data_IF_585824207354
#
_entry.id   IF_585824207354
#
_cell.length_a   1.000
_cell.length_b   1.000
_cell.length_c   1.000
_cell.angle_alpha   90.00
_cell.angle_beta   90.00
_cell.angle_gamma   90.00
#
_symmetry.space_group_name_H-M   'P 1'
#
loop_
_entity.id
_entity.type
_entity.pdbx_description
1 polymer ?
#
# COMPACT_ATOMS: atom_id res chain seq x y z
N UNK A 1 -0.82 -3.67 22.40
CA UNK A 1 0.39 -2.70 22.67
C UNK A 1 0.91 -2.67 21.17
N UNK A 2 0.80 -3.55 20.24
CA UNK A 2 1.15 -3.30 18.54
C UNK A 2 -0.11 -2.14 18.17
N UNK A 3 0.15 -1.57 17.45
CA UNK A 3 -0.56 -0.97 16.61
C UNK A 3 -2.17 -0.25 17.24
N UNK A 4 -2.14 0.24 18.67
CA UNK A 4 -2.95 0.30 19.40
C UNK A 4 -3.40 1.47 18.62
N UNK A 5 -5.24 1.65 18.33
CA UNK A 5 -5.93 2.42 17.73
C UNK A 5 -6.31 3.68 19.01
N UNK A 6 -6.77 4.99 19.02
CA UNK A 6 -7.51 5.70 19.79
C UNK A 6 -8.31 4.98 21.05
N UNK A 7 -8.49 4.18 20.99
CA UNK A 7 -9.06 3.19 21.93
C UNK A 7 -8.73 2.22 22.54
N UNK A 8 -7.19 1.75 22.62
CA UNK A 8 -6.25 1.12 22.73
C UNK A 8 -6.55 -0.51 22.66
N UNK A 9 -7.12 -0.89 21.43
CA UNK A 9 -7.82 -2.14 20.71
C UNK A 9 -6.12 -2.34 19.79
N UNK A 10 -5.72 -3.32 20.01
CA UNK A 10 -4.41 -4.04 18.86
C UNK A 10 -5.41 -4.04 17.55
N UNK A 11 -4.14 -3.71 17.00
CA UNK A 11 -4.82 -4.19 15.38
C UNK A 11 -5.49 -5.60 14.67
N UNK A 12 -4.81 -6.78 15.92
CA UNK A 12 -4.86 -8.05 15.41
C UNK A 12 -6.81 -8.09 16.36
N UNK A 13 -6.93 -7.54 17.87
CA UNK A 13 -8.49 -7.39 17.97
C UNK A 13 -9.15 -6.75 17.65
N UNK A 14 -8.79 -5.62 16.47
CA UNK A 14 -9.78 -4.93 15.27
C UNK A 14 -10.51 -6.02 14.65
N UNK A 15 -9.16 -6.54 13.84
CA UNK A 15 -9.45 -7.75 12.85
C UNK A 15 -10.49 -8.92 13.19
N UNK A 16 -9.96 -9.07 14.43
CA UNK A 16 -10.73 -10.38 15.24
C UNK A 16 -12.37 -9.83 15.89
N UNK A 17 -13.08 -8.54 16.28
CA UNK A 17 -14.04 -8.36 16.61
C UNK A 17 -14.56 -7.56 15.21
N UNK A 18 -13.85 -7.04 14.11
CA UNK A 18 -14.44 -6.85 12.87
C UNK A 18 -15.17 -7.43 11.90
N UNK A 19 -13.91 -8.17 11.61
CA UNK A 19 -13.88 -9.83 10.47
C UNK A 19 -14.24 -10.92 10.87
N UNK A 20 -13.70 -11.46 11.66
CA UNK A 20 -13.61 -12.33 12.59
C UNK A 20 -14.63 -12.94 13.36
N UNK A 21 -16.01 -12.00 13.78
CA UNK A 21 -16.85 -12.41 14.44
C UNK A 21 -18.05 -12.67 13.55
N UNK A 22 -19.07 -13.93 14.16
CA UNK A 22 -19.98 -14.54 13.31
C UNK A 22 -21.10 -13.37 13.33
N UNK A 23 -21.23 -12.40 13.97
CA UNK A 23 -22.17 -11.64 13.60
C UNK A 23 -22.29 -10.13 13.47
N UNK A 24 -20.35 -10.24 12.39
CA UNK A 24 -20.21 -9.49 11.82
C UNK A 24 -20.87 -9.19 9.92
N UNK A 25 -21.45 -8.05 10.09
CA UNK A 25 -21.95 -7.67 8.58
C UNK A 25 -20.90 -7.68 7.74
N UNK A 26 -19.60 -7.53 8.19
CA UNK A 26 -18.62 -7.06 6.91
C UNK A 26 -17.85 -8.50 6.34
N UNK A 27 -18.78 -9.68 6.65
CA UNK A 27 -18.42 -10.68 5.68
C UNK A 27 -18.76 -11.46 4.83
N UNK A 28 -20.09 -10.56 4.18
CA UNK A 28 -20.30 -10.39 2.87
C UNK A 28 -20.34 -9.17 2.02
N UNK A 29 -20.47 -7.82 2.47
CA UNK A 29 -20.33 -6.83 2.20
C UNK A 29 -20.08 -6.51 0.89
N UNK A 30 -18.86 -7.16 0.77
CA UNK A 30 -17.59 -6.21 -0.52
C UNK A 30 -18.36 -7.01 -1.90
N UNK A 31 -18.72 -8.26 -1.79
CA UNK A 31 -19.33 -8.41 -3.15
C UNK A 31 -20.15 -8.40 -3.51
N UNK A 32 -21.12 -8.09 -2.57
CA UNK A 32 -22.71 -7.33 -2.71
C UNK A 32 -22.52 -6.18 -2.93
N UNK A 33 -21.73 -5.14 -2.63
CA UNK A 33 -21.50 -3.91 -2.77
C UNK A 33 -21.30 -3.89 -4.40
N UNK A 34 -20.41 -4.66 -5.29
CA UNK A 34 -20.02 -4.26 -6.29
C UNK A 34 -21.09 -5.25 -7.19
N UNK A 35 -21.44 -6.12 -6.67
CA UNK A 35 -22.55 -6.41 -7.54
C UNK A 35 -24.15 -5.59 -7.78
N UNK A 36 -24.09 -4.96 -6.56
CA UNK A 36 -25.59 -3.85 -6.58
C UNK A 36 -25.11 -2.53 -7.38
N UNK A 37 -23.44 -2.23 -7.34
CA UNK A 37 -23.17 -1.19 -8.39
C UNK A 37 -23.30 -1.66 -9.51
N UNK A 38 -23.06 -2.20 -10.04
CA UNK A 38 -22.87 -2.65 -11.01
C UNK A 38 -24.50 -3.61 -11.78
N UNK A 39 -25.52 -4.14 -11.18
CA UNK A 39 -26.58 -4.24 -11.85
C UNK A 39 -26.83 -5.91 -12.13
N UNK A 40 -25.96 -6.58 -10.71
CA UNK A 40 -25.50 -7.94 -10.80
C UNK A 40 -24.81 -8.24 -11.40
N UNK A 41 -23.72 -7.95 -12.08
CA UNK A 41 -22.77 -8.00 -13.53
C UNK A 41 -21.71 -8.90 -13.02
N UNK A 42 -21.39 -10.31 -12.49
CA UNK A 42 -20.50 -10.51 -11.94
C UNK A 42 -18.98 -10.89 -11.96
N UNK A 43 -18.44 -10.27 -13.60
CA UNK A 43 -17.35 -10.37 -14.57
C UNK A 43 -17.11 -9.10 -13.25
N UNK A 44 -17.24 -8.32 -12.69
CA UNK A 44 -16.88 -6.64 -12.22
C UNK A 44 -16.33 -7.59 -10.56
N UNK A 45 -16.88 -8.32 -10.04
CA UNK A 45 -16.88 -9.19 -8.81
C UNK A 45 -15.39 -9.89 -9.34
N UNK A 46 -15.37 -10.65 -10.62
CA UNK A 46 -14.84 -11.74 -11.26
C UNK A 46 -12.92 -11.27 -11.31
N UNK A 47 -13.63 -9.68 -11.83
CA UNK A 47 -12.14 -8.91 -11.87
C UNK A 47 -11.22 -8.67 -10.84
N UNK A 48 -12.34 -7.78 -9.69
CA UNK A 48 -11.40 -7.53 -8.22
C UNK A 48 -10.76 -8.71 -7.98
N UNK A 49 -11.49 -10.08 -7.78
CA UNK A 49 -11.06 -11.45 -7.47
C UNK A 49 -9.41 -11.62 -7.79
N UNK A 50 -9.24 -11.45 -9.17
CA UNK A 50 -8.62 -11.74 -10.74
C UNK A 50 -7.52 -10.94 -9.50
N UNK A 51 -7.90 -9.76 -9.59
CA UNK A 51 -6.81 -8.77 -9.10
C UNK A 51 -5.97 -8.87 -7.62
N UNK A 52 -7.40 -9.67 -6.55
CA UNK A 52 -6.63 -9.84 -5.39
C UNK A 52 -5.66 -10.89 -5.34
N UNK A 53 -5.70 -11.66 -6.20
CA UNK A 53 -5.64 -13.36 -6.67
C UNK A 53 -3.58 -12.47 -7.58
N UNK A 54 -3.13 -11.86 -7.95
CA UNK A 54 -2.62 -10.92 -8.14
C UNK A 54 -2.24 -10.88 -9.95
N UNK A 55 -3.63 -11.15 -10.36
CA UNK A 55 -3.33 -11.17 -11.65
C UNK A 55 -3.78 -9.56 -11.80
N UNK A 56 -2.53 -8.94 -12.01
CA UNK A 56 -2.54 -7.44 -12.29
C UNK A 56 -2.03 -6.70 -13.66
N UNK A 57 -2.44 -7.59 -14.27
CA UNK A 57 -2.19 -7.09 -15.55
C UNK A 57 -3.83 -7.29 -16.69
N UNK A 58 -4.06 -6.50 -17.37
CA UNK A 58 -5.37 -6.51 -18.00
C UNK A 58 -5.61 -8.10 -18.95
N UNK A 59 -4.41 -8.23 -19.53
CA UNK A 59 -4.46 -9.45 -20.47
C UNK A 59 -5.11 -10.70 -19.28
N UNK A 60 -3.90 -11.03 -18.36
CA UNK A 60 -4.04 -11.69 -17.08
C UNK A 60 -5.55 -12.08 -16.72
N UNK A 61 -5.94 -11.14 -16.42
CA UNK A 61 -7.38 -11.10 -15.86
C UNK A 61 -8.33 -11.21 -16.99
N UNK A 62 -8.38 -10.78 -18.81
CA UNK A 62 -9.07 -11.15 -19.52
C UNK A 62 -9.08 -12.28 -19.99
N UNK A 63 -7.47 -13.11 -19.72
CA UNK A 63 -7.37 -14.80 -19.60
C UNK A 63 -8.16 -15.27 -18.60
N UNK A 64 -7.83 -15.19 -17.64
CA UNK A 64 -8.63 -15.57 -16.59
C UNK A 64 -10.33 -15.67 -16.25
N UNK A 65 -10.59 -14.36 -16.74
CA UNK A 65 -12.73 -13.99 -16.61
C UNK A 65 -12.68 -14.90 -18.22
N UNK A 66 -12.06 -15.65 -18.81
CA UNK A 66 -12.67 -16.20 -20.10
C UNK A 66 -13.37 -14.82 -21.29
N UNK A 67 -12.87 -13.51 -21.03
CA UNK A 67 -13.70 -12.78 -21.96
C UNK A 67 -12.62 -11.80 -22.85
N UNK A 68 -13.15 -11.15 -23.73
CA UNK A 68 -11.53 -10.31 -24.13
C UNK A 68 -11.37 -8.76 -23.65
N UNK A 69 -10.31 -8.67 -24.46
CA UNK A 69 -9.97 -7.45 -24.25
C UNK A 69 -10.19 -6.38 -23.74
N UNK A 70 -11.06 -5.95 -24.97
CA UNK A 70 -11.51 -4.74 -24.90
C UNK A 70 -13.22 -4.85 -23.78
N UNK A 71 -13.79 -5.67 -23.61
CA UNK A 71 -14.59 -5.93 -22.35
C UNK A 71 -13.85 -5.94 -21.06
N UNK A 72 -12.83 -6.15 -20.76
CA UNK A 72 -11.78 -6.26 -19.63
C UNK A 72 -11.40 -5.41 -19.38
N UNK A 73 -11.04 -4.27 -20.56
CA UNK A 73 -10.83 -2.66 -20.33
C UNK A 73 -11.92 -2.19 -20.29
N UNK A 74 -13.05 -2.26 -20.54
CA UNK A 74 -14.56 -1.30 -19.86
C UNK A 74 -14.62 -1.66 -18.48
N UNK A 75 -14.37 -2.71 -18.02
CA UNK A 75 -14.67 -3.48 -16.51
C UNK A 75 -13.71 -2.85 -15.84
N UNK A 76 -12.60 -2.74 -16.32
CA UNK A 76 -11.48 -1.93 -15.60
C UNK A 76 -11.34 -0.70 -15.13
N UNK A 77 -11.76 -0.13 -16.36
CA UNK A 77 -12.37 1.79 -16.66
C UNK A 77 -13.59 1.88 -15.64
N UNK A 78 -14.73 1.03 -15.76
CA UNK A 78 -15.76 1.55 -14.66
C UNK A 78 -15.23 1.36 -13.38
N UNK A 79 -14.59 -0.04 -12.79
CA UNK A 79 -14.07 -0.12 -11.73
C UNK A 79 -13.01 1.01 -10.90
N UNK A 80 -12.59 1.49 -12.07
CA UNK A 80 -11.19 2.18 -11.49
C UNK A 80 -11.89 3.78 -11.33
N UNK A 81 -13.03 3.99 -12.41
CA UNK A 81 -14.27 5.47 -12.14
C UNK A 81 -15.03 5.42 -10.88
N UNK A 82 -15.26 4.48 -10.52
CA UNK A 82 -15.79 4.30 -8.62
C UNK A 82 -15.09 4.16 -7.93
N UNK A 83 -13.55 3.94 -8.19
CA UNK A 83 -12.95 4.02 -6.87
C UNK A 83 -12.29 3.02 -6.56
N UNK A 84 -13.07 1.61 -6.96
CA UNK A 84 -12.57 -0.09 -6.06
C UNK A 84 -11.43 -0.24 -6.92
N UNK A 85 -10.78 -0.11 -8.02
CA UNK A 85 -9.45 -0.28 -8.77
C UNK A 85 -8.53 1.05 -9.12
N UNK A 86 -7.42 1.10 -8.80
CA UNK A 86 -6.77 1.70 -9.25
C UNK A 86 -5.56 1.18 -10.26
N UNK A 87 -4.97 2.47 -10.79
CA UNK A 87 -3.41 1.77 -11.44
C UNK A 87 -2.60 2.11 -10.60
N UNK A 88 -1.46 1.68 -10.76
CA UNK A 88 0.36 1.48 -10.18
C UNK A 88 0.85 2.07 -11.16
N UNK A 89 1.29 3.12 -11.11
CA UNK A 89 2.00 3.95 -12.35
C UNK A 89 3.36 3.94 -12.23
N UNK A 90 4.25 3.15 -12.74
CA UNK A 90 5.75 2.63 -12.77
C UNK A 90 6.73 3.92 -13.40
N UNK A 91 7.32 4.31 -12.29
CA UNK A 91 8.13 5.61 -12.26
C UNK A 91 9.38 5.34 -12.42
N UNK A 92 10.44 6.20 -12.78
CA UNK A 92 11.63 6.63 -12.91
C UNK A 92 12.43 5.86 -14.27
N UNK A 93 11.44 5.70 -15.26
CA UNK A 93 11.98 4.63 -16.55
C UNK A 93 12.00 3.08 -16.26
N UNK A 94 10.94 2.78 -15.66
CA UNK A 94 10.70 1.40 -15.61
C UNK A 94 10.17 0.76 -16.66
N UNK A 95 10.54 -0.30 -17.25
CA UNK A 95 10.45 -1.06 -18.62
C UNK A 95 9.20 -1.18 -18.33
N UNK A 96 7.68 -1.55 -17.44
CA UNK A 96 7.07 -2.42 -16.83
C UNK A 96 5.87 -1.40 -17.43
N UNK A 97 4.58 -1.88 -17.78
CA UNK A 97 3.53 -0.91 -17.80
C UNK A 97 2.82 -0.84 -16.53
N UNK A 98 2.20 0.21 -16.54
CA UNK A 98 0.68 -0.14 -15.04
C UNK A 98 0.19 -1.27 -15.25
N UNK A 99 -0.26 -1.47 -13.56
CA UNK A 99 -0.30 -2.70 -13.51
C UNK A 99 -1.64 -2.11 -12.48
N UNK A 100 -3.22 -3.00 -12.48
CA UNK A 100 -4.03 -2.85 -11.22
C UNK A 100 -3.79 -2.99 -9.99
N UNK A 101 -3.95 -2.29 -8.77
CA UNK A 101 -4.18 -2.72 -7.70
C UNK A 101 -6.24 -2.59 -7.18
N UNK A 102 -6.33 -3.29 -6.18
CA UNK A 102 -7.93 -2.65 -5.69
C UNK A 102 -7.30 -1.32 -4.37
N UNK A 103 -8.17 -0.45 -4.73
CA UNK A 103 -8.06 1.13 -4.22
C UNK A 103 -8.89 0.70 -3.24
N UNK A 104 -9.46 0.07 -2.60
CA UNK A 104 -11.16 0.57 -1.31
C UNK A 104 -10.00 -0.64 -0.65
N UNK A 105 -9.75 -0.21 0.77
CA UNK A 105 -8.55 -1.43 2.09
C UNK A 105 -9.75 -2.16 2.20
N UNK A 106 -11.08 -1.96 2.36
CA UNK A 106 -12.10 -3.08 2.93
C UNK A 106 -12.19 -3.89 1.64
N UNK A 107 -12.56 -3.71 0.44
CA UNK A 107 -12.58 -4.80 -0.36
C UNK A 107 -11.55 -5.63 -0.91
N UNK A 108 -10.40 -4.84 -0.77
CA UNK A 108 -8.73 -5.32 -0.91
C UNK A 108 -8.64 -6.63 0.27
N UNK A 109 -9.12 -6.28 1.52
CA UNK A 109 -9.03 -7.35 2.53
C UNK A 109 -10.34 -8.59 2.37
N UNK A 110 -11.27 -7.77 2.10
CA UNK A 110 -12.44 -8.79 1.81
C UNK A 110 -12.06 -9.81 0.45
N UNK A 111 -11.90 -9.63 -0.27
CA UNK A 111 -11.56 -10.09 -1.47
C UNK A 111 -9.96 -10.96 -1.33
N UNK A 112 -8.79 -10.61 -0.31
CA UNK A 112 -8.09 -11.31 -0.52
C UNK A 112 -7.80 -12.05 0.46
N UNK A 113 -8.69 -11.88 1.61
CA UNK A 113 -8.40 -12.53 2.96
C UNK A 113 -9.42 -13.36 3.76
N UNK A 114 -10.87 -12.78 3.62
CA UNK A 114 -11.90 -13.24 3.75
C UNK A 114 -12.39 -14.23 2.66
N UNK A 115 -12.93 -13.92 1.60
CA UNK A 115 -13.35 -14.90 0.76
C UNK A 115 -12.73 -16.20 0.42
N UNK A 116 -11.44 -15.86 0.57
CA UNK A 116 -10.40 -17.45 0.68
C UNK A 116 -10.68 -18.40 1.87
N UNK A 117 -10.55 -17.79 3.12
CA UNK A 117 -10.95 -18.35 4.10
C UNK A 117 -12.23 -18.17 5.02
N UNK A 118 -13.61 -18.35 3.80
CA UNK A 118 -14.42 -18.13 4.69
C UNK A 118 -15.06 -19.29 5.93
N UNK A 119 -14.42 -20.17 5.32
CA UNK A 119 -15.27 -21.35 5.83
C UNK A 119 -14.16 -21.76 7.06
N UNK A 120 -13.17 -21.32 7.10
CA UNK A 120 -11.83 -21.54 8.33
C UNK A 120 -12.29 -20.88 9.40
N UNK A 121 -13.28 -19.58 8.52
CA UNK A 121 -13.55 -17.96 10.00
C UNK A 121 -14.60 -18.64 10.49
N UNK A 122 -15.68 -19.26 9.75
CA UNK A 122 -16.92 -19.63 9.87
C UNK A 122 -17.01 -20.92 11.09
N UNK A 123 -16.25 -21.84 10.71
CA UNK A 123 -16.15 -23.32 11.64
C UNK A 123 -15.16 -22.96 12.79
N UNK A 124 -14.28 -22.39 13.00
CA UNK A 124 -13.64 -21.88 14.02
C UNK A 124 -14.03 -21.35 15.32
N UNK A 125 -13.85 -21.96 16.01
CA UNK A 125 -14.37 -21.60 17.90
C UNK A 125 -13.31 -20.77 18.45
N UNK A 126 -12.43 -20.28 17.56
CA UNK A 126 -11.30 -19.74 18.25
C UNK A 126 -10.86 -18.43 17.06
N UNK A 127 -11.31 -17.10 17.35
CA UNK A 127 -10.72 -16.21 16.92
C UNK A 127 -9.66 -16.01 16.65
N UNK A 128 -8.93 -16.40 17.86
CA UNK A 128 -7.16 -15.62 18.13
C UNK A 128 -6.21 -16.99 17.18
N UNK A 129 -6.73 -18.44 17.07
CA UNK A 129 -6.21 -19.33 16.25
C UNK A 129 -6.39 -19.10 14.66
N UNK A 130 -7.83 -18.48 14.37
CA UNK A 130 -7.87 -18.25 12.62
C UNK A 130 -6.64 -16.96 12.51
N UNK A 131 -6.63 -16.07 13.41
CA UNK A 131 -5.24 -15.08 13.38
C UNK A 131 -4.67 -15.29 13.19
N UNK A 132 -3.97 -16.48 14.31
CA UNK A 132 -2.38 -17.11 13.96
C UNK A 132 -1.93 -17.62 12.53
N UNK A 133 -3.20 -18.18 12.43
CA UNK A 133 -3.55 -19.07 11.10
C UNK A 133 -2.76 -18.41 9.75
N UNK A 134 -3.32 -16.91 10.00
CA UNK A 134 -3.83 -16.41 8.41
C UNK A 134 -3.10 -15.10 8.47
N UNK A 135 -1.73 -15.13 9.42
CA UNK A 135 -1.08 -13.96 10.15
C UNK A 135 -0.40 -13.00 8.90
N UNK A 136 0.58 -14.06 8.39
CA UNK A 136 1.24 -13.62 7.43
C UNK A 136 0.45 -13.12 6.46
N UNK A 137 -0.51 -13.41 5.95
CA UNK A 137 -1.36 -13.53 4.71
C UNK A 137 -2.02 -11.39 5.06
N UNK A 138 -2.35 -11.64 6.38
CA UNK A 138 -3.19 -10.24 6.93
C UNK A 138 -1.75 -9.36 6.78
N UNK A 139 -0.46 -9.72 7.70
CA UNK A 139 0.49 -8.70 8.01
C UNK A 139 1.37 -8.03 6.11
N UNK A 140 0.99 -9.06 5.40
CA UNK A 140 1.39 -8.65 3.76
C UNK A 140 0.13 -8.06 3.21
N UNK A 141 -0.96 -8.23 3.33
CA UNK A 141 -1.84 -7.60 2.73
C UNK A 141 -2.10 -6.17 3.73
N UNK A 142 -1.71 -5.75 4.83
CA UNK A 142 -1.82 -4.49 5.44
C UNK A 142 -0.36 -4.10 5.21
N UNK A 143 0.19 -4.10 4.92
CA UNK A 143 1.47 -3.63 4.72
C UNK A 143 1.12 -3.40 2.86
N UNK A 144 0.63 -3.87 2.13
CA UNK A 144 -0.35 -2.59 1.19
C UNK A 144 -0.43 -1.79 1.07
N UNK A 145 -1.43 -1.91 2.46
CA UNK A 145 -2.39 -1.22 2.46
C UNK A 145 -1.89 0.55 3.17
N UNK A 146 -0.54 0.28 4.30
CA UNK A 146 0.24 0.76 4.46
C UNK A 146 0.90 1.64 3.67
N UNK A 147 1.51 1.02 2.84
CA UNK A 147 2.18 1.50 1.58
C UNK A 147 1.56 2.58 0.93
N UNK A 148 -0.21 2.41 0.47
CA UNK A 148 -1.15 3.26 0.02
C UNK A 148 -1.49 4.74 0.88
N UNK A 149 -1.71 4.55 2.46
CA UNK A 149 -1.62 5.57 3.35
C UNK A 149 -0.27 6.10 3.61
N UNK A 150 0.90 5.59 2.85
CA UNK A 150 1.94 6.73 3.08
C UNK A 150 1.71 7.51 2.03
N UNK A 151 1.58 6.86 0.80
CA UNK A 151 1.25 7.48 -0.26
C UNK A 151 0.27 8.84 -0.53
N UNK A 152 -0.74 8.38 -0.12
CA UNK A 152 -1.85 9.16 0.33
C UNK A 152 -1.34 10.40 1.39
N UNK A 153 -0.88 9.92 2.30
CA UNK A 153 -0.23 11.40 3.46
C UNK A 153 0.47 12.65 2.32
N UNK A 154 1.51 11.93 1.55
CA UNK A 154 2.63 12.87 0.64
C UNK A 154 1.26 13.84 0.02
N UNK A 155 0.09 13.05 -0.96
CA UNK A 155 -0.51 13.82 -1.82
C UNK A 155 -1.61 14.95 -0.60
N UNK A 156 -1.60 14.56 0.25
CA UNK A 156 -2.51 15.25 1.68
C UNK A 156 -1.75 16.81 1.91
N UNK A 157 -0.13 16.93 2.19
CA UNK A 157 0.45 17.41 2.96
C UNK A 157 1.96 17.94 2.02
N UNK A 158 1.68 17.61 0.95
CA UNK A 158 2.39 18.32 -0.18
C UNK A 158 1.49 18.69 -1.64
N UNK A 159 2.46 19.43 -2.94
CA UNK A 159 2.52 19.57 -3.90
C UNK A 159 2.71 18.63 -4.73
N UNK A 160 2.17 17.42 -4.14
CA UNK A 160 2.64 15.90 -5.26
C UNK A 160 2.26 16.39 -6.95
N UNK A 161 2.81 16.40 -7.88
CA UNK A 161 3.22 16.42 -9.02
C UNK A 161 1.84 14.80 -9.96
N UNK A 162 3.17 14.19 -9.66
CA UNK A 162 3.10 13.17 -9.77
C UNK A 162 3.57 11.69 -8.93
N UNK A 163 2.74 11.00 -8.61
CA UNK A 163 3.50 10.07 -7.98
C UNK A 163 3.14 8.77 -8.18
N UNK A 164 3.85 7.59 -7.96
CA UNK A 164 3.42 5.85 -8.04
C UNK A 164 4.46 5.03 -7.47
N UNK A 165 4.95 4.18 -8.15
CA UNK A 165 6.24 2.94 -7.28
C UNK A 165 7.36 3.08 -8.10
N UNK A 166 8.28 2.91 -8.10
CA UNK A 166 8.98 1.84 -9.38
C UNK A 166 9.46 0.28 -9.02
N UNK A 167 9.62 -0.26 -9.93
CA UNK A 167 10.12 -1.72 -9.89
C UNK A 167 10.48 -2.10 -10.81
N UNK A 168 11.46 -3.07 -11.28
CA UNK A 168 12.91 -3.65 -11.65
C UNK A 168 13.84 -4.44 -11.49
N UNK A 169 14.68 -4.59 -11.92
CA UNK A 169 15.77 -5.53 -11.24
C UNK A 169 16.76 -4.89 -11.15
N UNK A 170 17.37 -5.45 -10.12
CA UNK A 170 18.87 -5.07 -8.97
C UNK A 170 19.35 -5.85 -8.73
N UNK A 171 20.83 -6.41 -9.57
CA UNK A 171 21.69 -7.40 -9.18
C UNK A 171 20.73 -8.55 -9.40
N UNK A 172 19.92 -9.05 -10.55
CA UNK A 172 19.58 -10.01 -10.63
C UNK A 172 18.23 -10.34 -10.18
N UNK A 173 18.21 -9.59 -8.92
CA UNK A 173 16.67 -9.60 -8.19
C UNK A 173 15.89 -8.83 -8.77
N UNK A 174 14.08 -9.60 -8.73
CA UNK A 174 13.59 -8.02 -8.42
C UNK A 174 13.41 -7.24 -7.18
N UNK A 175 13.10 -5.88 -8.00
CA UNK A 175 13.48 -5.17 -6.60
C UNK A 175 12.39 -3.63 -6.96
N UNK A 176 11.78 -2.96 -5.62
CA UNK A 176 10.85 -1.86 -5.74
C UNK A 176 11.06 -0.86 -5.02
N UNK A 177 10.42 0.50 -5.01
CA UNK A 177 10.60 1.48 -4.41
C UNK A 177 8.81 1.85 -4.14
N UNK A 178 8.34 1.57 -2.87
CA UNK A 178 7.05 1.83 -2.45
C UNK A 178 6.75 2.81 -3.07
N UNK A 179 7.27 4.41 -3.04
CA UNK A 179 6.79 5.41 -2.89
C UNK A 179 7.77 5.94 -4.31
N UNK A 180 7.21 7.05 -4.78
CA UNK A 180 8.11 7.45 -5.81
C UNK A 180 7.30 8.68 -6.16
N UNK A 181 7.84 10.03 -6.15
CA UNK A 181 6.72 11.14 -6.33
C UNK A 181 7.64 12.02 -6.76
N UNK A 182 7.60 12.99 -7.62
CA UNK A 182 7.75 14.63 -7.84
C UNK A 182 6.69 15.70 -7.11
N UNK A 183 7.68 16.39 -6.18
CA UNK A 183 6.95 17.10 -5.28
C UNK A 183 7.57 18.26 -5.91
N UNK A 184 6.95 18.98 -5.85
CA UNK A 184 7.25 20.94 -6.22
C UNK A 184 7.32 21.48 -4.62
N UNK A 185 8.24 22.02 -4.13
CA UNK A 185 8.22 23.15 -3.19
C UNK A 185 8.09 24.22 -3.21
N UNK A 186 8.08 25.58 -2.66
CA UNK A 186 7.15 26.71 -2.48
C UNK A 186 7.93 27.60 -3.59
N UNK A 187 9.19 27.42 -4.09
CA UNK A 187 9.77 28.22 -4.91
C UNK A 187 9.64 27.42 -6.42
N UNK A 188 8.89 26.55 -6.40
CA UNK A 188 8.75 25.46 -7.69
C UNK A 188 9.53 24.93 -8.10
N UNK A 189 10.89 24.21 -7.45
CA UNK A 189 11.72 23.44 -7.81
C UNK A 189 11.55 22.26 -7.29
N UNK A 190 11.77 20.51 -8.73
CA UNK A 190 11.08 19.72 -8.43
C UNK A 190 11.50 19.05 -7.48
N UNK A 191 11.64 18.45 -6.55
CA UNK A 191 12.17 16.83 -5.83
C UNK A 191 11.58 16.19 -5.71
N UNK A 192 12.28 14.96 -6.18
CA UNK A 192 12.28 13.58 -6.28
C UNK A 192 12.37 13.04 -5.30
N UNK A 193 11.12 12.14 -4.55
CA UNK A 193 10.56 11.66 -3.29
C UNK A 193 10.82 10.09 -3.52
N UNK A 194 11.55 9.64 -2.93
CA UNK A 194 11.92 8.43 -2.45
C UNK A 194 11.44 7.71 -1.37
N UNK A 195 10.21 6.67 -1.16
CA UNK A 195 10.10 6.23 -0.19
C UNK A 195 10.61 4.76 0.27
N UNK A 196 10.36 4.41 1.43
CA UNK A 196 10.39 3.20 1.96
C UNK A 196 8.95 2.61 2.47
N UNK A 197 8.07 2.18 2.64
CA UNK A 197 7.14 1.60 3.77
C UNK A 197 7.01 0.72 4.66
N UNK A 198 7.34 0.90 5.96
CA UNK A 198 7.30 -0.45 6.84
C UNK A 198 6.57 -1.04 7.64
N UNK A 199 5.52 -1.95 7.41
CA UNK A 199 4.82 -2.24 8.55
C UNK A 199 5.20 -3.63 9.52
N UNK A 200 5.95 -3.27 10.20
CA UNK A 200 6.40 -4.51 11.02
C UNK A 200 6.35 -4.65 12.33
N UNK A 201 6.31 -5.41 13.24
CA UNK A 201 6.45 -5.30 14.84
C UNK A 201 7.39 -5.32 15.79
N UNK A 202 8.64 -4.75 14.78
CA UNK A 202 9.69 -4.23 15.48
C UNK A 202 9.84 -2.82 14.62
N UNK A 203 10.71 -1.84 15.08
CA UNK A 203 11.29 -0.40 14.67
C UNK A 203 11.88 -0.55 13.24
N UNK A 204 11.60 0.53 12.40
CA UNK A 204 12.17 0.22 11.60
C UNK A 204 13.65 0.41 11.68
N UNK A 205 14.79 -0.72 10.73
CA UNK A 205 16.41 -0.20 11.32
C UNK A 205 17.11 0.27 10.12
N UNK A 206 18.25 0.82 10.35
CA UNK A 206 19.06 1.15 9.39
C UNK A 206 19.34 0.43 7.56
N UNK A 207 19.05 -0.64 7.62
CA UNK A 207 18.75 -1.53 6.31
C UNK A 207 18.15 -1.12 5.96
N UNK A 208 16.63 -0.53 6.16
CA UNK A 208 16.08 0.07 4.76
C UNK A 208 16.37 1.23 4.04
N UNK A 209 16.97 2.09 5.14
CA UNK A 209 17.41 3.45 4.58
C UNK A 209 18.43 2.75 3.27
N UNK A 210 18.99 1.90 3.54
CA UNK A 210 20.80 0.92 2.47
C UNK A 210 19.77 0.53 1.63
N UNK A 211 18.89 -0.41 1.83
CA UNK A 211 18.11 -0.96 0.75
C UNK A 211 17.19 0.24 -0.82
N UNK A 212 16.84 1.24 -0.05
CA UNK A 212 16.18 1.84 -0.56
C UNK A 212 17.53 3.05 -1.57
N UNK A 213 18.50 2.94 -0.83
CA UNK A 213 19.60 4.52 -1.51
C UNK A 213 20.13 3.37 -2.76
N UNK A 214 20.48 2.15 -2.58
CA UNK A 214 20.95 0.88 -3.83
C UNK A 214 19.63 1.01 -4.71
N UNK A 215 18.52 0.92 -4.26
CA UNK A 215 17.47 0.75 -5.15
C UNK A 215 17.77 1.99 -6.07
N UNK A 216 17.23 3.16 -5.39
CA UNK A 216 17.46 4.37 -5.55
C UNK A 216 18.49 4.48 -7.02
N UNK A 217 19.89 4.17 -6.99
CA UNK A 217 20.96 4.07 -7.84
C UNK A 217 20.96 3.59 -8.82
N UNK A 218 20.09 2.49 -8.41
CA UNK A 218 19.86 1.03 -9.82
C UNK A 218 19.19 1.81 -10.90
N UNK A 219 17.67 2.53 -9.91
CA UNK A 219 17.10 2.92 -10.73
C UNK A 219 17.82 4.00 -11.91
N UNK A 220 18.12 4.98 -11.30
CA UNK A 220 18.95 6.06 -12.06
C UNK A 220 18.63 7.27 -11.45
N UNK A 221 17.74 6.85 -10.13
CA UNK A 221 17.53 8.47 -9.34
C UNK A 221 18.87 9.10 -8.95
N UNK A 222 19.45 10.38 -10.11
CA UNK A 222 19.84 11.19 -9.15
C UNK A 222 20.09 12.46 -8.81
N UNK A 223 19.46 13.24 -9.47
CA UNK A 223 18.88 14.84 -8.95
C UNK A 223 17.90 14.65 -7.96
N UNK A 224 18.15 16.06 -6.97
CA UNK A 224 17.41 16.86 -6.17
C UNK A 224 16.54 15.42 -5.73
N UNK A 225 17.12 13.99 -4.94
CA UNK A 225 16.35 13.19 -4.43
C UNK A 225 16.00 13.46 -2.78
N UNK A 226 15.13 13.39 -2.27
CA UNK A 226 15.18 13.25 -0.98
C UNK A 226 14.06 12.04 -0.71
N UNK A 227 15.42 11.19 0.30
CA UNK A 227 14.52 9.86 0.79
C UNK A 227 13.64 10.02 1.77
N UNK A 228 12.78 9.54 1.82
CA UNK A 228 11.09 9.35 3.00
C UNK A 228 11.18 8.03 3.43
N UNK A 229 11.72 7.38 4.63
CA UNK A 229 11.35 6.00 5.96
C UNK A 229 9.95 6.17 6.35
N UNK A 230 8.76 5.42 6.09
CA UNK A 230 7.11 5.55 6.42
C UNK A 230 7.56 4.43 7.64
N UNK A 231 7.23 4.57 8.86
CA UNK A 231 7.01 3.20 9.83
C UNK A 231 6.01 3.26 10.78
N UNK A 232 5.19 2.29 10.31
CA UNK A 232 3.93 2.30 11.39
C UNK A 232 4.24 1.97 13.19
N UNK A 233 5.46 1.69 13.44
CA UNK A 233 5.78 1.39 15.01
C UNK A 233 6.73 2.29 15.21
N UNK A 234 8.04 3.26 14.17
CA UNK A 234 8.65 4.08 14.30
C UNK A 234 10.12 3.42 14.11
N UNK A 235 11.41 4.04 14.27
CA UNK A 235 12.61 3.79 14.11
C UNK A 235 13.55 3.12 15.43
N UNK A 236 14.60 2.85 15.14
CA UNK A 236 15.77 2.03 16.30
C UNK A 236 16.66 3.76 15.93
N UNK A 237 17.21 3.33 16.95
CA UNK A 237 18.10 5.23 17.50
C UNK A 237 18.89 5.32 16.43
N UNK A 238 19.84 4.16 16.06
CA UNK A 238 20.68 4.62 14.70
C UNK A 238 20.68 4.90 13.66
N UNK A 239 19.16 5.22 13.34
CA UNK A 239 18.32 5.32 11.88
C UNK A 239 18.37 6.86 12.33
N UNK A 240 17.60 6.97 13.43
CA UNK A 240 17.31 8.70 13.61
C UNK A 240 18.45 9.73 13.26
N UNK A 241 19.40 9.30 14.62
CA UNK A 241 20.84 9.90 14.31
C UNK A 241 21.09 9.54 13.05
N UNK A 242 21.19 8.69 12.24
CA UNK A 242 21.53 8.95 10.73
C UNK A 242 20.88 10.02 9.78
N UNK A 243 19.65 9.84 10.32
CA UNK A 243 18.60 10.62 9.60
C UNK A 243 18.79 11.84 9.87
N UNK A 244 19.31 12.75 10.70
CA UNK A 244 19.23 14.33 11.39
C UNK A 244 20.56 14.94 10.40
N UNK A 245 21.77 13.49 10.92
CA UNK A 245 23.13 14.14 10.29
C UNK A 245 22.78 14.04 8.76
N UNK A 246 21.61 13.00 7.59
CA UNK A 246 22.04 12.72 6.09
C UNK A 246 20.80 13.85 5.74
N UNK A 247 19.78 14.02 6.25
CA UNK A 247 18.91 14.74 5.49
C UNK A 247 17.45 13.59 5.33
N UNK A 248 17.64 12.34 5.59
CA UNK A 248 16.59 11.33 5.60
C UNK A 248 15.24 11.61 6.50
N UNK A 249 14.43 11.83 5.78
CA UNK A 249 13.09 11.99 6.54
C UNK A 249 12.36 10.62 7.07
N UNK A 250 12.03 10.97 8.22
CA UNK A 250 11.35 9.91 9.22
C UNK A 250 10.04 10.07 9.31
N UNK A 251 9.06 9.41 8.87
CA UNK A 251 7.94 9.47 9.11
C UNK A 251 6.95 8.12 9.70
N UNK A 252 6.76 8.24 11.23
CA UNK A 252 6.71 7.26 11.96
C UNK A 252 5.03 7.28 11.85
N UNK A 253 4.42 6.45 12.59
CA UNK A 253 3.03 6.13 12.41
C UNK A 253 2.05 7.08 13.38
N UNK A 254 2.61 7.60 14.59
CA UNK A 254 2.71 8.86 14.99
C UNK A 254 2.22 10.08 14.44
N UNK A 255 2.86 10.11 13.06
CA UNK A 255 3.25 11.66 12.47
C UNK A 255 1.78 11.26 11.61
N UNK A 256 1.97 9.86 10.75
CA UNK A 256 0.73 9.57 9.58
C UNK A 256 -0.49 9.87 10.70
N UNK A 257 -0.53 9.78 12.00
CA UNK A 257 -1.77 9.51 12.58
C UNK A 257 -2.23 11.20 13.22
N UNK A 258 -1.65 12.01 12.62
CA UNK A 258 -1.67 13.75 13.04
C UNK A 258 -1.22 14.06 14.31
N UNK A 259 -0.76 12.59 15.39
CA UNK A 259 -0.62 12.90 16.51
C UNK A 259 1.34 14.06 16.90
N UNK A 260 1.73 13.71 15.82
CA UNK A 260 2.77 14.58 15.96
C UNK A 260 3.02 15.69 14.55
N UNK A 261 4.25 16.73 14.34
CA UNK A 261 4.22 17.10 13.54
C UNK A 261 4.60 16.40 12.34
N UNK A 262 3.61 17.63 10.96
CA UNK A 262 4.50 16.82 10.09
C UNK A 262 5.85 17.62 9.51
N UNK A 263 6.86 16.16 9.15
CA UNK A 263 8.26 17.10 8.62
C UNK A 263 8.40 17.74 7.21
N UNK A 264 9.19 18.66 7.03
CA UNK A 264 9.74 18.91 6.07
C UNK A 264 10.61 18.13 5.69
N UNK A 265 9.84 17.89 4.13
CA UNK A 265 10.31 17.20 3.10
C UNK A 265 11.78 18.35 1.90
N UNK A 266 11.43 19.34 2.51
CA UNK A 266 12.63 20.44 1.72
C UNK A 266 14.02 20.63 2.66
N UNK A 267 14.85 20.26 2.63
CA UNK A 267 15.78 20.80 3.51
C UNK A 267 16.04 22.51 3.35
N UNK A 268 15.65 23.52 4.11
CA UNK A 268 16.17 24.87 3.34
C UNK A 268 17.81 24.40 3.39
N UNK A 269 18.31 24.79 2.13
CA UNK A 269 19.78 25.49 1.90
C UNK A 269 19.48 26.73 3.00
N UNK A 270 20.72 26.59 3.31
CA UNK A 270 21.06 27.84 4.44
C UNK A 270 21.71 28.24 3.40
N UNK A 271 21.16 29.34 2.82
CA UNK A 271 21.96 30.24 2.49
C UNK A 271 22.87 31.42 3.05
#
# INVERSE_FOLDING_TARGET
>A
YYHLNTNGKSYQQLIEGKFFDADSSWRGDAHSIILQEFNGNTHYTGAVKCISDGAVKQSEIADRLHIDRAACKRILDDLEFVGIVERRIPMGGSPKKPVYSIKDPFISFSFGILSDNLKLIENSSSKAAVYRHLQNDIDSQVGHMFEKLCGDWLDSYYSVIERGQWWGRVDDTDADIDVVAKVADGNGLIHTILGECKFSRKPMGFGAYNTLASRAKAAGFSENVTFVLFSALGFEEELVEFAEENGVILVSGRVLAGLDETPSLFTTESR
#
